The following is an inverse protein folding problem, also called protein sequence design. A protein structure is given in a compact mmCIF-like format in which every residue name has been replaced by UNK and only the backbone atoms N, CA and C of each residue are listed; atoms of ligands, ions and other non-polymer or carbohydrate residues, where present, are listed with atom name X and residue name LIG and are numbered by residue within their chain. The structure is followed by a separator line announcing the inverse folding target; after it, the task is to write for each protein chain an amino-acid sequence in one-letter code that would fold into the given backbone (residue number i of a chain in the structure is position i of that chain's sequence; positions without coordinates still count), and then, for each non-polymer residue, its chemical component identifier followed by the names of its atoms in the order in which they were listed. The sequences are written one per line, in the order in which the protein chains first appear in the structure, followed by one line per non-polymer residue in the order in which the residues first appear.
data_IF_762059197540
#
_entry.id   IF_762059197540
#
_cell.length_a   1.000
_cell.length_b   1.000
_cell.length_c   1.000
_cell.angle_alpha   90.00
_cell.angle_beta   90.00
_cell.angle_gamma   90.00
#
_symmetry.space_group_name_H-M   'P 1'
#
loop_
_entity.id
_entity.type
_entity.pdbx_description
1 polymer ?
#
# COMPACT_ATOMS: atom_id res chain seq x y z
N UNK A 1 10.77 16.72 51.70
CA UNK A 1 12.22 17.36 50.51
C UNK A 1 11.47 17.93 48.98
N UNK A 2 11.89 19.37 48.96
CA UNK A 2 11.05 19.97 47.96
C UNK A 2 12.27 19.60 46.50
N UNK A 3 11.97 18.99 45.38
CA UNK A 3 13.18 18.70 44.67
C UNK A 3 12.65 19.97 43.39
N UNK A 4 13.19 21.11 43.41
CA UNK A 4 13.15 22.40 41.98
C UNK A 4 14.09 21.25 40.94
N UNK A 5 13.53 21.37 39.78
CA UNK A 5 14.14 21.26 39.16
C UNK A 5 14.51 22.23 38.18
N UNK A 6 15.59 23.35 37.35
CA UNK A 6 15.74 24.23 36.82
C UNK A 6 14.88 24.14 35.27
N UNK A 7 14.43 24.64 34.33
CA UNK A 7 14.55 24.67 32.80
C UNK A 7 15.67 24.90 32.17
N UNK A 8 16.09 23.86 31.62
CA UNK A 8 16.84 23.89 30.42
C UNK A 8 15.46 24.15 28.82
N UNK A 9 16.21 26.01 28.56
CA UNK A 9 15.83 26.07 27.14
C UNK A 9 16.60 25.44 26.05
N UNK A 10 15.63 24.80 25.31
CA UNK A 10 16.50 24.32 23.84
C UNK A 10 15.53 25.02 23.13
N UNK A 11 17.00 25.66 22.33
CA UNK A 11 16.90 26.51 21.41
C UNK A 11 17.02 25.98 19.82
N UNK A 12 15.70 26.60 19.33
CA UNK A 12 15.55 25.48 17.95
C UNK A 12 16.04 26.83 16.82
N UNK A 13 17.04 26.49 16.34
CA UNK A 13 17.61 26.32 15.12
C UNK A 13 18.25 25.75 14.20
N UNK A 14 16.88 25.33 13.62
CA UNK A 14 16.94 24.14 12.36
C UNK A 14 17.02 25.25 11.05
N UNK A 15 18.16 25.52 10.61
CA UNK A 15 18.67 26.00 9.21
C UNK A 15 18.65 25.32 8.14
N UNK A 16 17.63 25.98 6.89
CA UNK A 16 17.20 25.34 5.67
C UNK A 16 18.36 25.66 4.86
N UNK A 17 18.90 24.62 4.39
CA UNK A 17 20.20 24.13 3.47
C UNK A 17 20.15 23.06 2.89
N UNK A 18 19.72 22.45 2.04
CA UNK A 18 19.71 23.17 0.24
C UNK A 18 20.93 22.96 -0.19
N UNK A 19 21.01 21.46 -0.63
CA UNK A 19 21.89 21.36 -1.64
C UNK A 19 21.54 19.97 -2.80
N UNK A 20 20.77 20.18 -3.84
CA UNK A 20 20.42 19.04 -4.97
C UNK A 20 21.68 19.56 -5.75
N UNK A 21 22.53 18.69 -5.24
CA UNK A 21 23.50 18.41 -6.69
C UNK A 21 23.62 17.59 -7.02
N UNK A 22 22.89 17.80 -8.83
CA UNK A 22 23.12 16.98 -9.71
C UNK A 22 24.83 17.06 -9.87
N UNK A 23 24.43 15.78 -10.58
CA UNK A 23 25.92 15.09 -11.00
C UNK A 23 26.28 13.35 -10.97
N UNK A 24 25.69 12.78 -12.18
CA UNK A 24 26.08 12.99 -13.78
C UNK A 24 27.66 12.11 -13.37
N UNK A 25 27.90 10.74 -13.99
CA UNK A 25 28.73 10.36 -15.07
C UNK A 25 28.97 9.00 -14.38
N UNK A 26 28.64 8.04 -15.85
CA UNK A 26 29.07 6.95 -15.51
C UNK A 26 30.29 6.16 -15.40
N UNK A 27 30.56 4.89 -15.48
CA UNK A 27 30.87 3.98 -16.34
C UNK A 27 31.86 2.68 -14.84
N UNK A 28 31.58 1.74 -15.26
CA UNK A 28 32.55 0.13 -14.92
C UNK A 28 33.76 0.06 -13.98
N UNK A 29 33.06 -0.99 -13.49
CA UNK A 29 34.11 -2.31 -13.38
C UNK A 29 33.77 -3.45 -12.85
N UNK A 30 33.03 -4.54 -13.55
CA UNK A 30 33.08 -5.82 -12.86
C UNK A 30 34.66 -6.38 -12.94
N UNK A 31 35.47 -7.45 -11.88
CA UNK A 31 34.25 -9.15 -11.66
C UNK A 31 34.65 -9.44 -10.38
N UNK A 32 33.87 -10.31 -9.62
CA UNK A 32 34.42 -11.63 -9.79
C UNK A 32 33.51 -11.91 -8.65
N UNK A 33 33.22 -13.25 -9.86
CA UNK A 33 33.28 -15.06 -9.24
C UNK A 33 32.86 -15.32 -7.78
N UNK A 34 32.09 -16.16 -8.23
CA UNK A 34 31.49 -17.50 -7.21
C UNK A 34 30.74 -18.30 -7.61
N UNK A 35 30.85 -19.57 -8.44
CA UNK A 35 29.94 -21.11 -8.75
C UNK A 35 30.02 -21.65 -7.77
N UNK A 36 28.51 -21.86 -7.83
CA UNK A 36 27.97 -22.97 -6.99
C UNK A 36 27.07 -23.44 -7.84
N UNK A 37 27.23 -24.11 -8.83
CA UNK A 37 26.62 -25.29 -9.72
C UNK A 37 26.27 -26.56 -8.52
N UNK A 38 24.70 -27.20 -8.38
CA UNK A 38 24.14 -28.07 -8.28
C UNK A 38 23.02 -27.96 -8.45
N UNK A 39 22.89 -28.97 -10.01
CA UNK A 39 22.68 -30.03 -10.55
C UNK A 39 20.95 -30.53 -10.34
N UNK A 40 20.29 -30.45 -11.40
CA UNK A 40 19.69 -31.20 -11.92
C UNK A 40 18.84 -32.62 -11.14
N UNK A 41 17.66 -33.46 -11.15
CA UNK A 41 16.81 -33.04 -12.15
C UNK A 41 15.53 -34.47 -11.44
N UNK A 42 14.34 -34.36 -11.13
CA UNK A 42 13.47 -35.53 -11.28
C UNK A 42 12.31 -35.35 -11.76
N UNK A 43 12.03 -35.83 -12.96
CA UNK A 43 11.03 -36.16 -14.01
C UNK A 43 10.05 -36.94 -13.58
N UNK A 44 8.59 -36.79 -13.67
CA UNK A 44 7.60 -37.68 -13.79
C UNK A 44 5.94 -37.08 -13.23
N UNK A 45 4.57 -37.30 -14.09
CA UNK A 45 4.38 -38.00 -14.89
C UNK A 45 3.18 -37.42 -14.80
N UNK A 46 2.24 -37.85 -15.94
CA UNK A 46 0.99 -37.24 -16.28
C UNK A 46 0.02 -37.52 -15.45
N UNK A 47 -1.17 -36.31 -16.24
CA UNK A 47 -2.29 -36.50 -15.98
C UNK A 47 -2.93 -35.78 -16.83
N UNK A 48 -3.08 -36.12 -17.72
CA UNK A 48 -3.71 -35.76 -19.13
C UNK A 48 -5.67 -35.95 -18.98
N UNK A 49 -6.12 -34.43 -19.25
CA UNK A 49 -7.70 -34.76 -19.56
C UNK A 49 -8.53 -34.87 -18.73
N UNK A 50 -9.74 -33.78 -18.19
CA UNK A 50 -10.64 -33.31 -19.01
C UNK A 50 -11.49 -32.43 -17.95
N UNK A 51 -12.12 -31.32 -18.45
CA UNK A 51 -13.40 -30.21 -18.57
C UNK A 51 -13.24 -29.53 -16.98
N UNK A 52 -13.43 -28.05 -17.14
CA UNK A 52 -14.86 -27.50 -17.16
C UNK A 52 -14.77 -26.12 -17.54
N UNK A 53 -15.45 -25.38 -18.90
CA UNK A 53 -15.99 -24.54 -19.11
C UNK A 53 -16.52 -23.46 -17.71
N UNK A 54 -15.81 -22.71 -17.49
CA UNK A 54 -16.46 -20.79 -17.07
C UNK A 54 -15.67 -19.89 -17.50
N UNK A 55 -16.33 -18.90 -18.74
CA UNK A 55 -15.88 -17.54 -18.81
C UNK A 55 -15.17 -16.91 -18.09
N UNK A 56 -13.98 -16.71 -18.43
CA UNK A 56 -13.45 -15.87 -18.32
C UNK A 56 -13.47 -14.32 -18.81
N UNK A 57 -14.31 -13.69 -18.02
CA UNK A 57 -14.46 -12.33 -18.88
C UNK A 57 -13.00 -11.31 -19.19
N UNK A 58 -12.52 -11.49 -20.47
CA UNK A 58 -11.60 -10.49 -20.89
C UNK A 58 -11.91 -9.42 -20.63
N UNK A 59 -10.96 -8.96 -19.32
CA UNK A 59 -10.79 -7.87 -19.12
C UNK A 59 -8.83 -7.75 -18.60
N UNK A 60 -8.21 -7.36 -20.46
CA UNK A 60 -7.04 -6.78 -20.62
C UNK A 60 -7.33 -5.76 -20.06
N UNK A 61 -6.64 -5.63 -19.18
CA UNK A 61 -5.97 -4.38 -18.32
C UNK A 61 -4.56 -4.39 -18.66
N UNK A 62 -4.06 -2.87 -19.06
CA UNK A 62 -2.78 -3.06 -19.14
C UNK A 62 -1.75 -3.43 -18.02
N UNK A 63 -0.92 -3.78 -18.20
CA UNK A 63 0.23 -3.86 -17.23
C UNK A 63 1.15 -2.50 -17.05
N UNK A 64 0.67 -2.17 -16.11
CA UNK A 64 1.62 -2.01 -15.11
C UNK A 64 1.25 -2.58 -13.93
N UNK A 65 1.96 -3.30 -13.31
CA UNK A 65 2.65 -3.19 -11.88
C UNK A 65 3.31 -4.31 -11.25
N UNK A 66 4.28 -4.19 -10.18
CA UNK A 66 4.76 -5.50 -9.22
C UNK A 66 3.51 -5.46 -8.58
N UNK A 67 4.15 -6.78 -7.79
CA UNK A 67 2.95 -7.62 -7.32
C UNK A 67 2.19 -6.77 -6.33
N UNK A 68 0.66 -6.42 -7.08
CA UNK A 68 0.00 -5.85 -6.22
C UNK A 68 -0.71 -6.43 -5.18
N UNK A 69 -0.64 -6.09 -4.09
CA UNK A 69 -1.51 -7.16 -3.28
C UNK A 69 -2.77 -7.49 -3.23
N UNK A 70 -3.83 -8.41 -2.50
CA UNK A 70 -5.10 -8.79 -2.73
C UNK A 70 -5.96 -7.97 -2.73
N UNK A 71 -7.30 -7.47 -3.44
CA UNK A 71 -8.07 -6.79 -3.10
C UNK A 71 -8.62 -6.32 -1.59
N UNK A 72 -9.10 -8.27 -1.36
CA UNK A 72 -9.74 -8.19 -0.18
C UNK A 72 -8.86 -7.71 1.38
N UNK A 73 -7.72 -7.63 1.05
CA UNK A 73 -6.67 -8.00 1.93
C UNK A 73 -6.37 -6.29 2.00
N UNK A 74 -6.52 -5.32 1.10
CA UNK A 74 -6.35 -3.84 1.56
C UNK A 74 -7.84 -3.44 1.65
N UNK A 75 -8.89 -4.30 1.59
CA UNK A 75 -10.24 -4.21 2.25
C UNK A 75 -10.05 -4.10 3.78
N UNK A 76 -9.36 -5.39 3.75
CA UNK A 76 -9.26 -5.43 5.66
C UNK A 76 -8.63 -4.80 6.27
N UNK A 77 -7.46 -4.84 5.69
CA UNK A 77 -6.52 -3.26 5.97
C UNK A 77 -6.68 -2.28 6.67
N UNK A 78 -7.51 -1.53 5.54
CA UNK A 78 -8.16 -0.57 5.50
C UNK A 78 -9.32 0.06 6.55
N UNK A 79 -10.22 -1.25 6.50
CA UNK A 79 -11.52 -1.31 7.28
C UNK A 79 -10.37 -1.21 8.92
N UNK A 80 -9.32 -1.69 9.47
CA UNK A 80 -8.99 -1.52 10.46
C UNK A 80 -8.33 0.32 10.64
N UNK A 81 -7.98 0.58 9.71
CA UNK A 81 -7.55 2.55 9.91
C UNK A 81 -9.25 2.76 10.15
N UNK A 82 -10.07 2.86 9.61
CA UNK A 82 -11.47 3.51 9.57
C UNK A 82 -11.58 3.30 10.84
N UNK A 83 -11.59 2.17 11.50
CA UNK A 83 -12.35 1.38 12.85
C UNK A 83 -11.58 2.43 14.00
N UNK A 84 -10.12 2.25 13.84
CA UNK A 84 -9.31 2.64 14.21
C UNK A 84 -9.52 4.31 14.66
N UNK A 85 -9.37 5.12 13.44
CA UNK A 85 -9.90 6.43 13.72
C UNK A 85 -10.66 6.61 14.54
N UNK A 86 -12.01 6.00 14.09
CA UNK A 86 -13.07 6.22 14.41
C UNK A 86 -13.13 5.93 15.93
N UNK A 87 -12.46 5.13 17.02
CA UNK A 87 -11.93 4.98 18.05
C UNK A 87 -11.51 6.27 18.67
N UNK A 88 -10.50 6.71 18.18
CA UNK A 88 -9.81 7.41 18.04
C UNK A 88 -10.31 8.90 18.50
N UNK A 89 -11.46 9.37 17.35
CA UNK A 89 -12.10 10.43 17.31
C UNK A 89 -13.54 10.18 18.42
N UNK A 90 -13.60 9.21 19.20
CA UNK A 90 -15.23 8.68 19.90
C UNK A 90 -16.08 8.76 19.07
N UNK A 91 -15.85 8.16 18.05
CA UNK A 91 -17.10 7.76 17.45
C UNK A 91 -17.00 6.27 16.64
N UNK A 92 -17.76 5.56 17.50
CA UNK A 92 -18.18 3.97 17.02
C UNK A 92 -18.98 3.88 15.70
N UNK A 93 -18.03 3.88 14.60
CA UNK A 93 -18.83 3.37 13.61
C UNK A 93 -19.52 2.08 13.35
N UNK A 94 -20.78 1.48 13.37
CA UNK A 94 -21.53 0.13 12.98
C UNK A 94 -20.28 -0.27 11.89
N UNK A 95 -19.83 -1.62 12.30
CA UNK A 95 -19.19 -2.30 11.10
C UNK A 95 -19.46 -2.67 9.78
N UNK A 96 -21.07 -2.75 9.66
CA UNK A 96 -21.62 -2.96 8.46
C UNK A 96 -21.57 -1.65 7.47
N UNK A 97 -21.12 -0.57 8.27
CA UNK A 97 -21.61 0.57 7.32
C UNK A 97 -20.04 1.02 7.01
N UNK A 98 -19.35 0.51 7.86
CA UNK A 98 -17.71 0.53 7.76
C UNK A 98 -17.27 -0.40 6.16
N UNK A 99 -17.68 -1.15 6.03
CA UNK A 99 -17.61 -2.62 5.08
C UNK A 99 -17.70 -2.18 3.97
N UNK A 100 -19.12 -1.24 4.06
CA UNK A 100 -19.72 -0.87 2.86
C UNK A 100 -18.81 0.25 2.14
N UNK A 101 -18.48 1.43 2.80
CA UNK A 101 -17.45 2.55 3.16
C UNK A 101 -16.22 1.86 2.22
N UNK A 102 -15.73 1.14 2.70
CA UNK A 102 -14.27 0.60 2.71
C UNK A 102 -14.67 -0.03 1.24
N UNK A 103 -14.85 -0.87 1.51
CA UNK A 103 -15.18 -1.82 -0.08
C UNK A 103 -15.63 -0.99 -1.40
N UNK A 104 -16.19 0.37 -1.67
CA UNK A 104 -16.87 0.94 -1.81
C UNK A 104 -15.68 1.56 -2.62
N UNK A 105 -14.69 2.68 -1.30
CA UNK A 105 -13.30 3.13 -1.38
C UNK A 105 -12.21 2.17 -2.27
N UNK A 106 -11.65 1.17 -2.28
CA UNK A 106 -11.01 0.20 -2.32
C UNK A 106 -11.29 -0.11 -4.22
N UNK A 107 -12.53 -0.18 -4.18
CA UNK A 107 -12.69 -0.21 -5.79
C UNK A 107 -12.77 0.80 -6.42
N UNK A 108 -12.95 1.97 -6.13
CA UNK A 108 -12.90 3.25 -6.89
C UNK A 108 -11.21 3.63 -6.88
N UNK A 109 -10.24 2.78 -5.83
CA UNK A 109 -9.04 3.27 -6.20
C UNK A 109 -8.15 2.45 -6.71
N UNK A 110 -8.66 0.98 -6.54
CA UNK A 110 -7.74 0.26 -6.64
C UNK A 110 -6.81 -0.08 -7.79
N UNK A 111 -7.35 0.00 -8.60
CA UNK A 111 -6.93 0.14 -10.25
C UNK A 111 -5.86 1.32 -10.72
N UNK A 112 -6.28 2.61 -9.99
CA UNK A 112 -5.21 3.45 -10.39
C UNK A 112 -4.14 4.04 -9.08
N UNK A 113 -4.28 3.52 -8.06
CA UNK A 113 -3.35 3.79 -6.88
C UNK A 113 -2.25 3.26 -7.37
N UNK A 114 -1.34 3.26 -6.41
CA UNK A 114 0.38 3.07 -6.80
C UNK A 114 0.40 1.63 -5.69
N UNK A 115 0.88 1.14 -6.09
CA UNK A 115 1.24 -0.71 -5.23
C UNK A 115 1.84 0.14 -3.93
N UNK A 116 2.68 1.18 -3.78
CA UNK A 116 3.15 1.22 -2.54
C UNK A 116 2.07 1.80 -1.66
N UNK A 117 0.95 2.41 -2.13
CA UNK A 117 -0.02 2.53 -1.56
C UNK A 117 -1.40 1.73 -1.10
N UNK A 118 -1.29 0.58 -2.01
CA UNK A 118 -2.34 -0.17 -1.76
C UNK A 118 -1.69 -1.50 -0.47
N UNK A 119 -0.37 -1.37 -1.05
CA UNK A 119 0.95 -2.26 0.57
C UNK A 119 0.58 -1.70 1.78
N UNK A 120 0.10 0.08 1.73
CA UNK A 120 -0.08 0.79 2.89
C UNK A 120 -1.38 0.61 3.65
N UNK A 121 -2.48 0.45 2.59
CA UNK A 121 -3.58 0.09 3.39
C UNK A 121 -3.87 -1.22 3.46
N UNK A 122 -3.47 -2.48 3.05
CA UNK A 122 -3.46 -3.80 3.55
C UNK A 122 -2.40 -3.80 4.51
N UNK A 123 -1.40 -3.16 4.66
CA UNK A 123 -0.56 -3.10 6.47
C UNK A 123 -1.24 -2.22 7.50
N UNK A 124 -2.51 -1.72 6.89
CA UNK A 124 -3.41 -0.54 8.14
C UNK A 124 -2.54 0.74 8.07
N UNK A 125 -1.35 0.80 7.46
CA UNK A 125 -0.87 1.93 7.80
C UNK A 125 -1.03 3.22 6.81
N UNK A 126 -1.91 4.03 7.75
CA UNK A 126 -2.14 5.26 7.12
C UNK A 126 -1.19 6.36 6.61
N UNK A 127 -0.01 6.47 7.54
CA UNK A 127 1.40 6.96 6.87
C UNK A 127 2.05 6.73 5.52
N UNK A 128 1.60 5.18 5.06
CA UNK A 128 2.36 5.19 4.24
C UNK A 128 2.00 5.30 3.24
N UNK A 129 0.71 5.95 2.95
CA UNK A 129 -0.11 6.04 1.54
C UNK A 129 0.96 7.18 0.84
N UNK A 130 0.64 7.10 -0.66
CA UNK A 130 1.74 7.90 -1.38
C UNK A 130 1.10 9.61 -1.67
N UNK A 131 1.64 10.51 -1.52
CA UNK A 131 0.44 11.81 -1.48
C UNK A 131 0.37 12.00 -3.05
N UNK A 132 0.76 11.24 -3.65
CA UNK A 132 0.13 11.48 -5.20
C UNK A 132 -1.17 11.11 -5.52
N UNK A 133 -1.55 10.25 -4.69
CA UNK A 133 -2.73 9.34 -4.69
C UNK A 133 -3.60 9.84 -3.91
N UNK A 134 -3.48 11.50 -3.20
CA UNK A 134 -4.38 11.59 -2.34
C UNK A 134 -5.80 12.04 -2.92
N UNK A 135 -5.37 12.52 -4.26
CA UNK A 135 -6.88 13.25 -5.25
C UNK A 135 -7.92 12.35 -5.23
N UNK A 136 -7.12 10.69 -5.92
CA UNK A 136 -8.00 9.66 -6.23
C UNK A 136 -8.60 9.27 -4.46
N UNK A 137 -8.15 9.34 -3.58
CA UNK A 137 -8.70 9.27 -2.39
C UNK A 137 -9.69 10.14 -1.81
N UNK A 138 -9.51 11.21 -2.22
CA UNK A 138 -10.61 12.45 -2.13
C UNK A 138 -11.73 12.27 -3.06
N UNK A 139 -11.50 11.86 -4.07
CA UNK A 139 -12.72 11.82 -5.39
C UNK A 139 -13.29 10.46 -4.84
N UNK A 140 -12.54 9.14 -4.90
CA UNK A 140 -13.09 7.99 -3.80
C UNK A 140 -14.17 8.30 -2.56
N UNK A 141 -13.69 9.17 -1.54
CA UNK A 141 -14.31 9.48 -0.57
C UNK A 141 -15.69 10.26 -1.04
N UNK A 142 -16.05 11.27 -1.74
CA UNK A 142 -17.00 12.12 -2.11
C UNK A 142 -17.86 10.78 -2.84
N UNK A 143 -17.41 9.95 -3.37
CA UNK A 143 -17.95 8.84 -4.19
C UNK A 143 -18.84 7.83 -3.44
N UNK A 144 -18.02 7.46 -2.76
CA UNK A 144 -18.47 6.02 -1.41
C UNK A 144 -19.57 7.04 -0.41
N UNK A 145 -19.14 8.37 0.28
CA UNK A 145 -19.93 8.53 1.01
C UNK A 145 -21.19 8.83 0.32
N UNK A 146 -21.37 8.99 -1.04
CA UNK A 146 -23.05 10.00 -1.58
C UNK A 146 -23.36 8.29 -1.73
N UNK A 147 -23.11 7.14 -1.67
CA UNK A 147 -23.46 5.85 -2.43
C UNK A 147 -24.07 5.29 -1.14
N UNK A 148 -23.82 5.44 0.21
CA UNK A 148 -23.67 4.77 1.92
C UNK A 148 -25.02 6.29 2.32
N UNK A 149 -25.29 7.01 1.43
CA UNK A 149 -25.88 8.08 2.21
C UNK A 149 -27.60 7.83 1.83
#
# INVERSE_FOLDING_TARGET
MRRTIPGLLLVATLGLSGLLTACGSDDADEPDTKDSTSQSSDANDADDTADTDDTADDNDAPEADGDKPDRDDVIEGYTKIVLDTGKQSGMEMPADLVNKVVTCFVDAVYDDASVATLEALEDGNAAGIDPADAKLFTDAQTTCTKSVS
#
